data_IF_991532127235
#
_entry.id   IF_991532127235
#
_cell.length_a   1.000
_cell.length_b   1.000
_cell.length_c   1.000
_cell.angle_alpha   90.00
_cell.angle_beta   90.00
_cell.angle_gamma   90.00
#
_symmetry.space_group_name_H-M   'P 1'
#
loop_
_entity.id
_entity.type
_entity.pdbx_description
1 polymer ?
#
# COMPACT_ATOMS: atom_id res chain seq x y z
N UNK A 1 -4.04 15.77 -0.39
CA UNK A 1 -3.65 14.70 -0.83
C UNK A 1 -2.78 14.18 -0.23
N UNK A 2 -2.99 12.96 0.90
CA UNK A 2 -2.08 12.20 1.63
C UNK A 2 -0.60 11.56 0.86
N UNK A 3 0.66 11.58 1.66
CA UNK A 3 2.00 11.31 1.01
C UNK A 3 2.18 10.00 1.63
N UNK A 4 2.33 8.83 1.23
CA UNK A 4 2.93 7.53 1.73
C UNK A 4 4.49 7.07 0.70
N UNK A 5 4.55 6.58 2.05
CA UNK A 5 6.05 6.12 1.47
C UNK A 5 6.28 4.76 1.72
N UNK A 6 6.53 3.98 0.45
CA UNK A 6 6.85 2.75 0.57
C UNK A 6 8.33 2.41 0.99
N UNK A 7 8.18 1.65 2.11
CA UNK A 7 9.55 1.76 3.13
C UNK A 7 9.95 0.56 3.31
N UNK A 8 11.39 0.09 3.21
CA UNK A 8 11.99 -1.55 3.29
C UNK A 8 13.16 -1.20 4.84
N UNK A 9 13.10 -0.49 5.40
CA UNK A 9 14.70 -0.21 6.29
C UNK A 9 14.21 0.59 6.99
N UNK A 10 14.90 0.83 8.17
CA UNK A 10 14.88 1.80 9.62
C UNK A 10 15.21 3.55 8.48
N UNK A 11 16.20 3.72 7.90
CA UNK A 11 16.35 4.67 7.08
C UNK A 11 15.55 5.11 6.08
N UNK A 12 14.72 4.03 5.46
CA UNK A 12 13.56 4.57 4.94
C UNK A 12 12.12 5.14 6.08
N UNK A 13 12.39 4.89 6.92
CA UNK A 13 11.42 5.27 8.25
C UNK A 13 11.89 6.86 8.82
N UNK A 14 13.22 6.61 8.97
CA UNK A 14 13.96 8.15 9.51
C UNK A 14 13.60 9.24 8.81
N UNK A 15 13.74 8.54 7.18
CA UNK A 15 13.75 9.88 6.08
C UNK A 15 11.89 9.79 5.94
N UNK A 16 11.74 9.27 6.16
CA UNK A 16 9.17 9.41 6.29
C UNK A 16 9.46 10.83 7.12
N UNK A 17 10.27 10.55 8.41
CA UNK A 17 9.81 11.28 9.71
C UNK A 17 10.31 13.12 8.94
N UNK A 18 11.73 13.08 8.48
CA UNK A 18 11.99 14.03 8.37
C UNK A 18 11.59 14.78 6.74
N UNK A 19 10.69 13.84 5.78
CA UNK A 19 10.20 14.21 5.03
C UNK A 19 8.90 14.59 5.08
N UNK A 20 8.43 14.77 6.61
CA UNK A 20 6.96 14.99 7.10
C UNK A 20 5.84 13.60 6.16
N UNK A 21 6.17 12.42 5.90
CA UNK A 21 5.39 11.72 5.06
C UNK A 21 3.75 11.13 5.87
N UNK A 22 2.68 11.64 5.69
CA UNK A 22 1.70 11.64 6.70
C UNK A 22 1.56 9.89 6.76
N UNK A 23 1.96 8.90 5.94
CA UNK A 23 2.25 7.67 6.22
C UNK A 23 3.36 6.79 5.90
N UNK A 24 3.92 5.55 6.26
CA UNK A 24 4.60 4.56 5.62
C UNK A 24 3.87 3.28 5.36
N UNK A 25 3.92 2.76 4.14
CA UNK A 25 3.44 1.43 3.88
C UNK A 25 4.92 0.84 3.97
N UNK A 26 5.32 0.01 5.52
CA UNK A 26 6.21 -0.97 5.37
C UNK A 26 6.50 -2.40 5.15
N UNK A 27 7.33 -2.35 4.42
CA UNK A 27 7.65 -4.07 3.42
C UNK A 27 8.72 -4.23 3.64
N UNK A 28 9.08 -5.54 3.17
CA UNK A 28 10.32 -6.17 3.10
C UNK A 28 10.12 -6.90 1.52
N UNK A 29 11.37 -6.86 0.78
CA UNK A 29 11.61 -7.66 -0.40
C UNK A 29 10.33 -7.23 -1.69
N UNK A 30 10.94 -6.06 -1.84
CA UNK A 30 10.13 -4.80 -2.81
C UNK A 30 10.03 -5.86 -4.79
N UNK A 31 11.37 -6.86 -4.17
CA UNK A 31 11.75 -7.74 -5.43
C UNK A 31 10.72 -8.90 -5.44
N UNK A 32 9.89 -8.86 -4.90
CA UNK A 32 8.67 -9.82 -4.44
C UNK A 32 7.26 -9.08 -4.56
N UNK A 33 7.21 -7.63 -5.23
CA UNK A 33 6.13 -6.89 -4.81
C UNK A 33 5.79 -6.76 -3.42
N UNK A 34 7.01 -6.87 -2.44
CA UNK A 34 6.64 -6.98 -1.01
C UNK A 34 5.72 -7.96 -0.05
N UNK A 35 6.63 -7.93 1.12
CA UNK A 35 6.48 -9.05 1.73
C UNK A 35 6.39 -9.04 3.21
N UNK A 36 5.55 -9.29 4.12
CA UNK A 36 5.52 -8.73 5.41
C UNK A 36 6.84 -8.66 6.35
N UNK A 37 6.90 -7.73 6.84
CA UNK A 37 8.15 -7.26 7.55
C UNK A 37 8.37 -8.01 8.71
N UNK A 38 9.96 -7.83 9.26
CA UNK A 38 10.08 -8.53 10.64
C UNK A 38 9.58 -8.16 11.82
N UNK A 39 9.04 -8.49 12.63
CA UNK A 39 8.34 -7.54 14.04
C UNK A 39 9.90 -7.00 14.10
N UNK A 40 10.90 -7.50 14.61
CA UNK A 40 12.21 -6.17 14.87
C UNK A 40 12.07 -4.98 13.51
N UNK A 41 11.94 -5.10 12.89
CA UNK A 41 12.27 -3.93 11.83
C UNK A 41 10.96 -3.54 12.39
N UNK A 42 9.38 -3.67 12.36
CA UNK A 42 8.41 -3.34 11.92
C UNK A 42 8.65 -1.93 13.89
N UNK A 43 9.67 -2.67 14.83
CA UNK A 43 9.48 -2.41 16.10
C UNK A 43 10.28 -0.85 16.07
N UNK A 44 11.74 -1.18 14.88
CA UNK A 44 12.42 -0.18 14.96
C UNK A 44 12.44 0.95 14.22
N UNK A 45 11.52 0.72 13.03
CA UNK A 45 10.66 1.92 12.46
C UNK A 45 9.77 2.57 13.28
N UNK A 46 8.95 1.73 14.10
CA UNK A 46 8.05 2.58 14.92
C UNK A 46 8.79 3.59 15.97
N UNK A 47 10.03 3.22 16.20
CA UNK A 47 10.81 4.40 17.11
C UNK A 47 11.16 5.35 16.56
N UNK A 48 11.47 5.06 15.22
CA UNK A 48 11.93 6.22 14.00
C UNK A 48 10.66 6.96 13.85
N UNK A 49 9.78 6.70 13.52
CA UNK A 49 8.48 7.20 12.89
C UNK A 49 7.34 7.43 13.36
N UNK A 50 7.04 9.05 13.41
CA UNK A 50 6.34 9.34 14.24
C UNK A 50 4.51 8.85 13.47
N UNK A 51 4.62 9.00 12.56
CA UNK A 51 3.10 9.20 11.81
C UNK A 51 2.84 7.59 11.91
N UNK A 52 1.60 7.62 11.00
CA UNK A 52 0.89 6.71 10.86
C UNK A 52 1.80 5.24 10.25
N UNK A 53 1.99 3.91 10.81
CA UNK A 53 2.77 2.98 9.70
C UNK A 53 1.55 1.58 9.73
N UNK A 54 1.51 1.60 8.16
CA UNK A 54 0.53 0.49 7.56
C UNK A 54 1.85 -0.89 7.17
N UNK A 55 1.53 -1.93 7.45
CA UNK A 55 2.33 -2.53 7.00
C UNK A 55 2.09 -4.05 6.18
N UNK A 56 2.67 -4.50 5.31
CA UNK A 56 2.32 -5.62 4.63
C UNK A 56 2.29 -6.59 5.00
N UNK A 57 0.86 -7.52 4.89
CA UNK A 57 0.92 -8.57 5.96
C UNK A 57 0.52 -9.45 4.33
N UNK A 58 1.60 -10.01 3.80
CA UNK A 58 1.80 -11.03 2.56
C UNK A 58 3.20 -12.37 3.02
N UNK A 59 2.44 -12.90 3.64
CA UNK A 59 3.89 -13.53 4.19
C UNK A 59 4.66 -14.88 3.21
N UNK A 60 3.91 -15.11 1.99
CA UNK A 60 4.81 -15.52 0.83
C UNK A 60 4.58 -14.95 -0.21
N UNK A 61 5.74 -15.24 -1.26
CA UNK A 61 5.84 -14.97 -2.82
C UNK A 61 5.03 -16.19 -3.50
N UNK A 62 4.75 -15.01 -4.74
CA UNK A 62 3.56 -16.14 -5.79
C UNK A 62 2.47 -15.28 -5.97
N UNK A 63 1.35 -15.68 -6.46
CA UNK A 63 0.06 -15.65 -6.88
C UNK A 63 -0.50 -14.93 -5.30
N UNK A 64 -1.95 -13.80 -5.61
CA UNK A 64 -2.35 -13.26 -4.76
C UNK A 64 -3.24 -14.35 -3.97
N UNK A 65 -3.49 -15.96 -3.82
CA UNK A 65 -3.92 -16.80 -3.66
C UNK A 65 -3.53 -17.30 -2.63
N UNK A 66 -4.83 -17.44 -1.70
CA UNK A 66 -3.99 -17.62 -0.21
C UNK A 66 -5.01 -19.00 0.29
N UNK A 67 -4.03 -20.34 0.83
CA UNK A 67 -4.08 -21.30 1.51
C UNK A 67 -4.80 -21.04 3.10
N UNK A 68 -5.37 -21.94 3.73
CA UNK A 68 -5.74 -21.59 5.13
C UNK A 68 -4.18 -21.61 5.90
N UNK A 69 -3.20 -22.21 5.50
CA UNK A 69 -2.24 -22.03 6.22
C UNK A 69 -1.83 -20.73 6.38
N UNK A 70 -1.47 -20.47 5.06
CA UNK A 70 -1.10 -19.02 4.94
C UNK A 70 -2.03 -18.01 5.43
N UNK A 71 -3.72 -17.86 5.26
CA UNK A 71 -4.37 -17.21 6.24
C UNK A 71 -3.99 -17.42 7.26
N UNK A 72 -3.94 -18.46 8.23
CA UNK A 72 -3.32 -18.48 9.32
C UNK A 72 -2.62 -17.46 9.77
N UNK A 73 -1.44 -17.66 9.02
CA UNK A 73 -0.11 -16.85 8.91
C UNK A 73 -0.03 -15.20 8.93
N UNK A 74 -1.00 -14.95 8.09
CA UNK A 74 -1.33 -13.21 8.06
C UNK A 74 -2.17 -12.88 9.18
N UNK A 75 -3.03 -13.91 9.90
CA UNK A 75 -3.66 -13.73 11.12
C UNK A 75 -2.94 -13.20 12.03
N UNK A 76 -1.52 -14.32 12.47
CA UNK A 76 -0.65 -13.76 13.42
C UNK A 76 -0.02 -13.46 13.06
N UNK A 77 0.57 -12.56 12.09
CA UNK A 77 1.20 -11.05 12.04
C UNK A 77 0.64 -10.15 11.98
N UNK A 78 -0.97 -10.29 11.95
CA UNK A 78 -1.34 -8.72 12.11
C UNK A 78 -1.71 -8.93 13.78
N UNK A 79 -2.00 -9.96 14.41
CA UNK A 79 -2.35 -10.05 16.28
C UNK A 79 -0.40 -9.27 16.71
N UNK A 80 0.60 -10.31 16.37
CA UNK A 80 1.66 -9.57 16.60
C UNK A 80 2.07 -8.47 16.42
N UNK A 81 2.19 -7.72 15.37
CA UNK A 81 2.11 -6.11 14.44
C UNK A 81 1.18 -5.02 15.20
N UNK A 82 -0.02 -5.40 15.96
CA UNK A 82 -0.63 -4.93 16.50
C UNK A 82 0.09 -4.35 18.03
N UNK A 83 0.58 -5.55 18.65
CA UNK A 83 1.43 -4.84 19.66
C UNK A 83 2.59 -4.17 19.71
N UNK A 84 2.66 -3.76 18.79
CA UNK A 84 4.13 -3.20 18.41
C UNK A 84 3.09 -1.69 18.58
N UNK A 85 2.17 -1.10 17.72
CA UNK A 85 1.44 0.26 18.17
C UNK A 85 1.69 0.91 16.46
N UNK A 86 1.11 -0.28 15.48
CA UNK A 86 0.96 0.47 13.79
C UNK A 86 -0.27 0.47 14.19
N UNK A 87 -0.70 1.41 12.56
CA UNK A 87 -1.75 2.06 12.23
C UNK A 87 -2.76 1.21 11.35
N UNK A 88 -2.41 0.52 10.63
CA UNK A 88 -3.21 -0.16 9.89
C UNK A 88 -2.04 -1.84 8.98
N UNK A 89 -2.73 -2.17 8.42
CA UNK A 89 -2.70 -3.54 7.50
C UNK A 89 -3.08 -3.22 5.77
N UNK A 90 -2.05 -3.85 5.11
CA UNK A 90 -1.79 -3.66 3.98
C UNK A 90 -2.32 -5.37 3.52
N UNK A 91 -3.29 -5.29 2.88
CA UNK A 91 -3.81 -6.79 2.20
C UNK A 91 -3.98 -6.84 1.08
N UNK A 92 -4.23 -8.26 0.20
CA UNK A 92 -4.94 -8.54 -1.13
C UNK A 92 -4.81 -10.07 -1.28
N UNK A 93 -5.96 -10.56 -1.42
CA UNK A 93 -6.13 -11.64 -1.76
C UNK A 93 -7.51 -12.38 -2.53
N UNK A 94 -7.30 -12.98 -3.45
CA UNK A 94 -7.72 -13.25 -4.94
C UNK A 94 -7.74 -14.82 -4.81
N UNK A 95 -8.73 -15.21 -5.52
CA UNK A 95 -9.77 -16.26 -5.98
C UNK A 95 -8.94 -16.88 -7.47
N UNK A 96 -9.29 -18.03 -7.66
CA UNK A 96 -8.31 -18.21 -8.82
C UNK A 96 -9.19 -17.84 -10.31
N UNK A 97 -10.02 -16.94 -10.28
CA UNK A 97 -10.64 -15.91 -10.98
C UNK A 97 -10.28 -14.61 -11.47
N UNK A 98 -9.20 -14.34 -10.62
CA UNK A 98 -8.92 -12.55 -10.18
C UNK A 98 -10.39 -11.99 -9.88
N UNK A 99 -10.72 -12.96 -8.60
CA UNK A 99 -11.79 -12.35 -8.32
C UNK A 99 -11.17 -11.76 -6.59
N UNK A 100 -12.17 -10.61 -5.77
CA UNK A 100 -11.37 -11.15 -4.33
C UNK A 100 -11.96 -12.01 -3.68
N UNK A 101 -11.24 -12.64 -2.49
CA UNK A 101 -11.48 -13.86 -1.70
C UNK A 101 -12.26 -12.95 -0.99
N UNK A 102 -13.36 -12.57 -0.61
CA UNK A 102 -14.59 -12.09 -0.12
C UNK A 102 -14.14 -12.47 1.62
N UNK A 103 -14.47 -14.35 1.60
CA UNK A 103 -14.43 -14.33 2.91
C UNK A 103 -13.25 -14.50 3.82
N UNK A 104 -11.59 -14.45 3.12
CA UNK A 104 -10.73 -14.43 3.64
C UNK A 104 -10.55 -12.68 3.81
N UNK A 105 -10.57 -12.01 3.02
CA UNK A 105 -10.77 -10.59 3.01
C UNK A 105 -11.60 -9.98 4.26
N UNK A 106 -12.75 -10.65 4.45
CA UNK A 106 -13.32 -10.30 5.69
C UNK A 106 -12.58 -10.80 7.23
N UNK A 107 -12.10 -12.04 6.95
CA UNK A 107 -11.62 -12.65 8.45
C UNK A 107 -10.19 -11.45 8.60
N UNK A 108 -9.68 -11.24 7.59
CA UNK A 108 -8.69 -10.25 8.26
C UNK A 108 -9.02 -8.87 8.71
N UNK A 109 -10.15 -8.11 7.64
CA UNK A 109 -10.70 -7.47 8.18
C UNK A 109 -11.20 -6.89 9.45
N UNK A 110 -12.21 -8.02 9.95
CA UNK A 110 -12.81 -8.23 11.47
C UNK A 110 -11.95 -8.14 12.27
N UNK A 111 -10.37 -8.88 11.86
CA UNK A 111 -9.17 -8.97 13.01
C UNK A 111 -8.47 -7.60 12.93
N UNK A 112 -8.44 -6.68 11.87
CA UNK A 112 -7.92 -5.25 12.03
C UNK A 112 -9.01 -4.61 13.04
N UNK A 113 -10.20 -4.70 12.46
CA UNK A 113 -11.22 -3.75 13.66
C UNK A 113 -11.10 -4.04 14.94
N UNK A 114 -10.94 -5.11 15.53
CA UNK A 114 -10.77 -5.97 16.67
C UNK A 114 -9.33 -5.00 17.35
N UNK A 115 -8.24 -4.25 16.84
CA UNK A 115 -6.93 -3.64 16.87
C UNK A 115 -6.99 -2.47 16.62
N UNK A 116 -8.28 -2.04 16.31
CA UNK A 116 -8.68 -0.37 15.38
C UNK A 116 -7.33 0.04 14.46
N UNK A 117 -7.09 -1.17 13.90
CA UNK A 117 -6.27 -1.02 12.43
C UNK A 117 -7.02 -0.56 11.19
N UNK A 118 -6.87 0.43 10.79
CA UNK A 118 -6.79 0.42 9.32
C UNK A 118 -6.43 -0.39 8.16
N UNK A 119 -7.12 -0.92 7.11
CA UNK A 119 -7.45 -1.71 6.39
C UNK A 119 -7.23 -0.57 4.53
N UNK A 120 -6.00 -1.36 3.83
CA UNK A 120 -5.60 -0.88 2.70
C UNK A 120 -5.54 -2.15 1.62
N UNK A 121 -6.39 -2.33 0.63
CA UNK A 121 -6.38 -3.38 -0.39
C UNK A 121 -5.38 -2.80 -1.58
N UNK A 122 -4.03 -3.75 -1.49
CA UNK A 122 -2.65 -3.33 -2.09
C UNK A 122 -2.94 -3.70 -3.64
N UNK A 123 -2.40 -3.67 -4.99
CA UNK A 123 -2.05 -3.76 -6.40
C UNK A 123 -2.81 -5.06 -6.50
N UNK A 124 -2.84 -6.33 -5.49
CA UNK A 124 -4.03 -7.25 -6.01
C UNK A 124 -5.25 -6.73 -6.97
N UNK A 125 -5.86 -5.16 -6.48
CA UNK A 125 -6.61 -4.62 -7.12
C UNK A 125 -6.77 -4.72 -9.02
N UNK A 126 -5.24 -4.21 -9.06
CA UNK A 126 -5.22 -4.24 -10.77
C UNK A 126 -5.16 -5.34 -11.40
N UNK A 127 -5.44 -6.46 -10.88
CA UNK A 127 -5.10 -8.23 -11.45
C UNK A 127 -7.04 -8.00 -11.78
N UNK A 128 -7.67 -7.36 -10.67
CA UNK A 128 -8.83 -8.06 -11.00
C UNK A 128 -10.02 -7.69 -11.95
N UNK A 129 -10.82 -8.79 -12.40
CA UNK A 129 -11.74 -9.32 -13.62
C UNK A 129 -12.32 -7.72 -13.88
N UNK A 130 -12.75 -7.16 -12.98
CA UNK A 130 -13.82 -5.63 -12.85
C UNK A 130 -13.36 -5.36 -11.36
N UNK A 131 -12.78 -4.55 -11.81
CA UNK A 131 -11.97 -3.66 -10.94
C UNK A 131 -13.24 -2.28 -10.39
N UNK A 132 -14.18 -1.68 -11.36
CA UNK A 132 -15.71 -1.05 -11.22
C UNK A 132 -16.08 -1.35 -10.17
N UNK A 133 -16.66 -2.45 -10.43
CA UNK A 133 -17.32 -3.26 -9.23
C UNK A 133 -17.00 -3.64 -7.76
N UNK A 134 -15.45 -4.07 -8.15
CA UNK A 134 -14.74 -4.42 -6.71
C UNK A 134 -14.73 -3.11 -5.65
N UNK A 135 -14.58 -2.10 -6.27
CA UNK A 135 -15.02 -0.56 -5.32
C UNK A 135 -15.88 -0.71 -4.29
N UNK A 136 -17.34 -0.98 -4.88
CA UNK A 136 -18.47 -1.44 -3.86
C UNK A 136 -17.90 -2.16 -2.66
N UNK A 137 -17.90 -3.54 -3.94
CA UNK A 137 -17.16 -4.71 -2.70
C UNK A 137 -16.72 -4.55 -1.90
N UNK A 138 -15.44 -4.30 -1.92
CA UNK A 138 -14.20 -3.54 -0.83
C UNK A 138 -14.81 -2.85 0.26
N UNK A 139 -15.49 -1.93 -0.15
CA UNK A 139 -15.93 -0.95 0.81
C UNK A 139 -17.24 -1.65 1.56
N UNK A 140 -18.03 -2.63 1.29
CA UNK A 140 -18.66 -3.28 1.75
C UNK A 140 -18.18 -4.31 2.64
N UNK A 141 -17.14 -5.11 2.27
CA UNK A 141 -16.06 -5.59 3.28
C UNK A 141 -15.39 -4.71 4.51
N UNK A 142 -15.49 -3.20 4.52
CA UNK A 142 -14.64 -2.53 5.33
C UNK A 142 -13.55 -2.50 4.83
N UNK A 143 -12.94 -2.49 3.61
CA UNK A 143 -11.92 -2.04 3.50
C UNK A 143 -11.55 -0.27 3.61
N UNK A 144 -10.71 0.15 4.15
CA UNK A 144 -10.73 1.83 4.42
C UNK A 144 -9.82 2.58 2.97
N UNK A 145 -8.90 1.65 1.95
CA UNK A 145 -8.45 2.21 0.74
C UNK A 145 -7.75 1.26 0.08
N UNK A 146 -7.94 1.56 -1.38
CA UNK A 146 -7.69 0.77 -2.68
C UNK A 146 -6.36 1.94 -2.71
N UNK A 147 -5.22 0.75 -2.93
CA UNK A 147 -4.23 0.68 -3.76
C UNK A 147 -3.85 0.27 -5.13
N UNK A 148 -3.70 0.70 -5.93
CA UNK A 148 -3.45 0.91 -7.40
C UNK A 148 -3.02 1.86 -8.28
N UNK A 149 -2.53 0.88 -9.55
CA UNK A 149 -2.15 1.75 -10.57
C UNK A 149 -3.48 2.29 -11.45
N UNK A 150 -4.46 2.02 -11.52
CA UNK A 150 -5.78 1.76 -12.87
C UNK A 150 -5.54 1.10 -13.54
N UNK A 151 -4.02 0.19 -14.03
CA UNK A 151 -3.72 -0.62 -15.04
C UNK A 151 -3.23 -1.48 -14.69
N UNK A 152 -2.86 -2.72 -15.37
CA UNK A 152 -1.75 -3.74 -15.15
C UNK A 152 -0.55 -3.62 -14.44
N UNK A 153 0.31 -2.44 -15.09
CA UNK A 153 1.63 -2.02 -15.44
C UNK A 153 1.96 -0.80 -14.35
N UNK A 154 1.43 0.51 -14.64
CA UNK A 154 1.76 1.31 -14.18
C UNK A 154 0.86 2.81 -14.05
N UNK A 155 1.18 3.41 -13.13
CA UNK A 155 -0.12 5.14 -13.14
C UNK A 155 -0.39 5.75 -14.37
N UNK A 156 1.11 5.98 -15.13
CA UNK A 156 1.20 6.34 -16.31
C UNK A 156 -0.21 5.88 -17.57
N UNK A 157 -0.29 4.42 -17.19
CA UNK A 157 -1.17 4.09 -18.46
C UNK A 157 -2.56 3.88 -18.06
N UNK A 158 -2.56 4.40 -16.36
CA UNK A 158 -4.15 4.13 -15.60
C UNK A 158 -4.86 5.46 -14.93
N UNK A 159 -4.23 6.18 -16.01
CA UNK A 159 -4.65 7.55 -15.40
C UNK A 159 -6.09 7.38 -15.59
N UNK A 160 -6.69 7.52 -16.86
CA UNK A 160 -8.15 7.40 -17.02
C UNK A 160 -9.20 6.10 -16.15
N UNK A 161 -8.24 5.41 -15.75
CA UNK A 161 -9.12 3.97 -15.02
C UNK A 161 -9.43 5.10 -13.40
N UNK A 162 -8.26 5.49 -13.07
CA UNK A 162 -7.92 5.95 -11.23
C UNK A 162 -9.20 7.42 -11.57
N UNK A 163 -9.04 7.94 -12.55
CA UNK A 163 -9.83 8.84 -12.45
C UNK A 163 -11.64 8.39 -12.37
N UNK A 164 -11.97 7.50 -13.26
CA UNK A 164 -12.97 6.55 -12.72
C UNK A 164 -13.24 5.87 -11.62
N UNK A 165 -12.18 5.27 -11.45
CA UNK A 165 -12.54 4.77 -9.70
C UNK A 165 -12.62 6.03 -8.76
N UNK A 166 -12.07 6.89 -8.59
CA UNK A 166 -12.20 8.27 -7.66
C UNK A 166 -13.76 8.41 -7.88
N UNK A 167 -13.80 8.52 -9.32
CA UNK A 167 -15.57 9.29 -9.44
C UNK A 167 -16.50 7.23 -8.90
N UNK A 168 -16.22 6.94 -8.78
CA UNK A 168 -16.96 5.43 -8.23
C UNK A 168 -16.90 5.29 -7.11
N UNK A 169 -15.83 5.49 -6.31
CA UNK A 169 -15.35 5.49 -5.03
C UNK A 169 -16.51 5.96 -3.74
N UNK A 170 -16.30 7.51 -4.47
CA UNK A 170 -17.73 8.44 -3.92
C UNK A 170 -17.37 9.27 -2.41
N UNK A 171 -16.50 8.92 -2.04
CA UNK A 171 -15.27 9.05 -1.01
C UNK A 171 -15.74 7.73 0.17
N UNK A 172 -16.85 6.57 -0.15
CA UNK A 172 -16.77 6.11 0.46
C UNK A 172 -15.86 4.62 0.67
N UNK A 173 -14.49 4.69 -0.06
CA UNK A 173 -13.14 4.46 0.68
C UNK A 173 -11.98 5.42 -0.56
N UNK A 174 -11.04 5.33 0.17
CA UNK A 174 -9.83 6.33 -0.37
C UNK A 174 -9.48 5.37 -1.85
N UNK A 175 -8.98 6.37 -3.16
CA UNK A 175 -8.45 5.76 -3.81
C UNK A 175 -6.75 6.08 -3.73
N UNK A 176 -6.24 5.54 -3.35
CA UNK A 176 -4.36 5.49 -3.79
C UNK A 176 -3.65 4.97 -4.85
N UNK A 177 -3.00 5.84 -5.68
CA UNK A 177 -2.72 5.96 -6.74
C UNK A 177 -0.62 5.38 -6.23
N UNK A 178 -0.39 3.99 -6.61
CA UNK A 178 0.60 3.57 -6.74
C UNK A 178 1.31 2.85 -8.08
N UNK A 179 2.18 2.62 -8.14
CA UNK A 179 2.94 1.63 -9.11
C UNK A 179 3.33 2.93 -10.24
N UNK A 180 4.92 3.48 -10.10
CA UNK A 180 6.04 4.13 -10.72
C UNK A 180 5.20 5.38 -10.37
N UNK A 181 5.24 5.95 -9.87
CA UNK A 181 4.84 7.77 -9.21
C UNK A 181 6.15 8.27 -9.40
N UNK A 182 6.15 9.49 -10.44
CA UNK A 182 7.17 10.30 -10.16
C UNK A 182 6.70 11.57 -10.11
N UNK A 183 7.89 12.65 -10.18
CA UNK A 183 7.68 14.06 -10.75
C UNK A 183 6.74 14.43 -11.78
N UNK A 184 6.69 14.12 -12.85
CA UNK A 184 6.37 13.85 -14.57
C UNK A 184 4.77 13.55 -14.35
N UNK A 185 4.40 12.52 -13.50
CA UNK A 185 2.89 11.91 -13.40
C UNK A 185 2.22 12.57 -12.17
N UNK A 186 2.65 13.08 -11.17
CA UNK A 186 1.95 13.13 -10.07
C UNK A 186 1.24 14.85 -9.53
N UNK A 187 1.45 15.57 -10.56
CA UNK A 187 0.43 16.50 -11.02
C UNK A 187 -0.89 15.85 -11.77
N UNK A 188 -0.82 15.34 -12.56
CA UNK A 188 -1.52 14.86 -13.14
C UNK A 188 -2.91 13.50 -11.97
N UNK A 189 -1.83 13.08 -11.11
CA UNK A 189 -2.61 12.53 -10.20
C UNK A 189 -3.09 13.01 -8.98
N UNK A 190 -2.50 14.24 -8.89
CA UNK A 190 -3.51 15.23 -8.08
C UNK A 190 -4.72 15.97 -8.19
N UNK A 191 -4.43 16.57 -9.69
CA UNK A 191 -6.02 16.95 -10.42
C UNK A 191 -7.05 15.92 -10.98
N UNK A 192 -6.73 14.41 -10.42
CA UNK A 192 -7.88 13.82 -10.56
C UNK A 192 -8.37 13.72 -8.97
N UNK A 193 -7.77 14.55 -8.24
CA UNK A 193 -8.44 14.40 -6.69
C UNK A 193 -8.54 12.96 -5.93
N UNK A 194 -7.11 12.50 -6.41
CA UNK A 194 -7.03 11.34 -5.63
C UNK A 194 -7.08 11.51 -4.49
N UNK A 195 -7.18 10.62 -3.20
CA UNK A 195 -7.17 10.49 -1.86
C UNK A 195 -5.14 10.68 -1.27
N UNK A 196 -4.58 10.11 -2.01
CA UNK A 196 -3.79 9.84 -1.58
C UNK A 196 -2.43 9.47 -2.91
N UNK A 197 -0.83 9.28 -2.50
CA UNK A 197 -0.08 8.60 -3.60
C UNK A 197 0.81 7.76 -3.02
N UNK A 198 1.23 6.31 -3.53
CA UNK A 198 2.34 5.81 -3.00
C UNK A 198 3.74 5.87 -3.95
N UNK A 199 4.94 6.06 -3.57
CA UNK A 199 5.77 5.70 -3.79
C UNK A 199 7.12 4.86 -3.46
N UNK A 200 7.54 4.17 -4.20
CA UNK A 200 9.19 3.79 -3.12
C UNK A 200 9.96 4.58 -3.48
N UNK A 201 10.44 5.25 -2.05
CA UNK A 201 11.80 5.72 -1.72
C UNK A 201 13.49 5.18 -2.15
N UNK A 202 13.24 3.93 -2.09
CA UNK A 202 14.92 3.40 -2.76
C UNK A 202 15.72 3.61 -3.75
N UNK A 203 16.89 4.13 -3.95
CA UNK A 203 17.46 4.00 -4.69
C UNK A 203 17.87 2.62 -5.76
N UNK A 204 17.89 3.10 -7.27
CA UNK A 204 17.93 1.81 -8.01
C UNK A 204 19.26 1.84 -8.67
N UNK A 205 19.94 1.07 -8.54
CA UNK A 205 21.52 0.41 -9.12
C UNK A 205 21.03 -0.96 -10.20
N UNK A 206 21.84 -0.86 -11.19
CA UNK A 206 20.55 -1.79 -11.99
C UNK A 206 19.40 -2.78 -12.41
N UNK A 207 18.93 -1.72 -12.73
CA UNK A 207 17.64 -2.28 -12.19
C UNK A 207 17.51 -2.79 -10.70
N UNK A 208 17.57 -2.68 -9.90
CA UNK A 208 17.83 -3.30 -8.93
C UNK A 208 17.59 -2.75 -7.76
N UNK A 209 16.27 -2.49 -6.18
CA UNK A 209 15.92 -1.35 -5.67
C UNK A 209 17.23 -2.19 -4.41
N UNK A 210 17.84 -1.14 -3.93
CA UNK A 210 18.83 -0.97 -2.85
C UNK A 210 17.96 -0.55 -1.60
N UNK A 211 17.91 -1.69 -0.77
CA UNK A 211 16.72 -1.03 -0.01
C UNK A 211 16.85 -0.30 1.14
N UNK A 212 18.09 -0.40 1.81
CA UNK A 212 18.81 0.57 2.82
C UNK A 212 19.38 2.03 2.42
N UNK A 213 19.01 2.26 0.87
CA UNK A 213 19.35 3.56 0.34
C UNK A 213 18.59 4.08 -0.32
N UNK A 214 18.40 5.27 0.70
CA UNK A 214 17.01 6.64 0.17
C UNK A 214 17.63 7.18 -0.60
N UNK A 215 16.39 7.71 -1.62
CA UNK A 215 16.81 8.62 -2.64
C UNK A 215 16.28 9.95 -2.59
N UNK A 216 16.70 10.62 -1.75
CA UNK A 216 16.54 11.96 -1.23
C UNK A 216 15.80 12.99 -2.44
N UNK A 217 16.69 12.89 -3.42
CA UNK A 217 16.82 14.10 -4.96
C UNK A 217 15.11 13.22 -5.23
N UNK A 218 14.84 12.16 -5.38
CA UNK A 218 13.61 11.31 -5.63
C UNK A 218 12.35 12.03 -5.08
N UNK A 219 12.32 12.01 -3.65
CA UNK A 219 11.51 12.48 -3.08
C UNK A 219 11.53 14.10 -2.93
N UNK A 220 12.39 14.56 -3.14
CA UNK A 220 12.09 16.37 -2.74
C UNK A 220 11.27 16.43 -4.67
N UNK A 221 12.02 15.57 -5.76
CA UNK A 221 11.44 15.53 -7.03
C UNK A 221 9.95 15.67 -6.94
N UNK A 222 9.29 15.36 -6.37
CA UNK A 222 8.04 14.29 -6.11
C UNK A 222 6.82 15.53 -5.30
N UNK A 223 7.74 15.73 -4.38
CA UNK A 223 6.96 16.64 -3.49
C UNK A 223 6.86 17.90 -4.20
N UNK A 224 8.44 18.69 -4.52
CA UNK A 224 8.32 19.92 -5.29
C UNK A 224 7.15 20.10 -6.36
N UNK A 225 7.16 18.53 -7.16
CA UNK A 225 6.12 18.90 -8.23
C UNK A 225 4.35 19.05 -7.62
N UNK A 226 4.27 18.65 -6.93
CA UNK A 226 2.82 18.31 -5.81
C UNK A 226 2.56 20.02 -4.91
N UNK A 227 3.72 20.78 -4.66
CA UNK A 227 3.42 21.92 -4.51
C UNK A 227 3.64 23.08 -5.41
N UNK A 228 2.67 24.02 -5.85
CA UNK A 228 2.47 25.21 -6.83
C UNK A 228 2.66 26.55 -6.02
#
# INVERSE_FOLDING_TARGET
>A
MKIEFCVTSIEGAVAAEQFKADRIELCSRLDLDGLTPSLNLIQQCRSEYKGEIHIMIRPEDGPFICSNNTLRKMQNSILKSAEIGINGIVIGILNDHNQINTKATASLVEMAKRYNLETTFHRAFDHLTDPIASVEQLHNLGINRILCSGSKTNVEKGIKSLKKLKTMAQNTVEIMAGGGVNQYNAPSLQQIGLDAIHFSIHNIKDNTPVYNEVNEEKIKSILHALEF
#
